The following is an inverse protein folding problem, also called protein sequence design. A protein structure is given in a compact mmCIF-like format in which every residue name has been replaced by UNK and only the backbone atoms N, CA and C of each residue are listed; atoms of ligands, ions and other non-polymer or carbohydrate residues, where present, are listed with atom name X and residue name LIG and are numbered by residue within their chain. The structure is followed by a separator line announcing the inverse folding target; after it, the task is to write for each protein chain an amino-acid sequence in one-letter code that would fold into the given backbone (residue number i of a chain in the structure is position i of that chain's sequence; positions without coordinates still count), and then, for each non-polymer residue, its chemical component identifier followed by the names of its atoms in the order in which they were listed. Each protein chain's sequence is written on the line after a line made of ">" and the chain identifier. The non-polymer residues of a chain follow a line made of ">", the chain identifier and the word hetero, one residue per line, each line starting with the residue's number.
data_IF_027632494927
#
_entry.id   IF_027632494927
#
_cell.length_a   1.000
_cell.length_b   1.000
_cell.length_c   1.000
_cell.angle_alpha   90.00
_cell.angle_beta   90.00
_cell.angle_gamma   90.00
#
_symmetry.space_group_name_H-M   'P 1'
#
loop_
_entity.id
_entity.type
_entity.pdbx_description
1 polymer ?
2 non-polymer ?
3 non-polymer ?
4 water ?
#
# COMPACT_ATOMS: atom_id res chain seq x y z
N UNK A 6 2.72 0.48 -21.64
CA UNK A 6 3.50 1.18 -20.57
C UNK A 6 2.66 2.33 -19.99
N UNK A 7 2.15 3.22 -20.84
CA UNK A 7 1.11 4.22 -20.49
C UNK A 7 -0.14 3.45 -20.03
N UNK A 8 -0.57 2.50 -20.85
CA UNK A 8 -1.76 1.63 -20.62
C UNK A 8 -1.59 0.88 -19.30
N UNK A 9 -0.40 0.32 -19.05
CA UNK A 9 -0.11 -0.44 -17.81
C UNK A 9 -0.16 0.51 -16.60
N UNK A 10 0.36 1.73 -16.73
CA UNK A 10 0.32 2.73 -15.62
C UNK A 10 -1.12 3.23 -15.41
N UNK A 11 -1.95 3.28 -16.45
CA UNK A 11 -3.40 3.60 -16.29
C UNK A 11 -4.08 2.48 -15.49
N UNK A 12 -3.77 1.21 -15.79
CA UNK A 12 -4.28 0.06 -14.99
C UNK A 12 -3.84 0.23 -13.53
N UNK A 13 -2.57 0.57 -13.29
CA UNK A 13 -2.03 0.83 -11.93
C UNK A 13 -2.80 1.97 -11.26
N UNK A 14 -3.07 3.04 -11.99
CA UNK A 14 -3.82 4.19 -11.42
C UNK A 14 -5.24 3.74 -11.04
N UNK A 15 -5.89 2.92 -11.87
CA UNK A 15 -7.22 2.35 -11.58
C UNK A 15 -7.21 1.56 -10.29
N UNK A 16 -6.21 0.69 -10.11
CA UNK A 16 -6.01 -0.11 -8.87
C UNK A 16 -5.88 0.85 -7.69
N UNK A 17 -5.00 1.85 -7.80
CA UNK A 17 -4.75 2.83 -6.72
C UNK A 17 -6.08 3.51 -6.34
N UNK A 18 -6.86 3.97 -7.32
CA UNK A 18 -8.18 4.61 -7.06
C UNK A 18 -9.07 3.61 -6.31
N UNK A 19 -9.08 2.34 -6.71
CA UNK A 19 -9.91 1.31 -6.05
C UNK A 19 -9.45 1.14 -4.60
N UNK A 20 -8.14 1.04 -4.36
CA UNK A 20 -7.60 0.80 -2.98
C UNK A 20 -7.99 1.98 -2.07
N UNK A 21 -8.17 3.17 -2.64
CA UNK A 21 -8.53 4.41 -1.89
C UNK A 21 -10.05 4.61 -1.83
N UNK A 22 -10.84 3.73 -2.46
CA UNK A 22 -12.31 3.92 -2.65
C UNK A 22 -13.08 3.51 -1.38
N UNK A 23 -14.30 4.02 -1.23
CA UNK A 23 -15.17 3.74 -0.06
C UNK A 23 -15.43 2.23 0.04
N UNK A 24 -15.44 1.53 -1.10
CA UNK A 24 -15.67 0.06 -1.19
C UNK A 24 -14.78 -0.70 -0.20
N UNK A 25 -13.52 -0.27 -0.02
CA UNK A 25 -12.49 -1.02 0.74
C UNK A 25 -12.08 -0.29 2.02
N UNK A 26 -12.75 0.82 2.36
CA UNK A 26 -12.36 1.73 3.46
C UNK A 26 -12.31 1.01 4.81
N UNK A 27 -13.13 -0.02 5.04
CA UNK A 27 -13.21 -0.72 6.34
C UNK A 27 -11.86 -1.36 6.70
N UNK A 28 -11.06 -1.79 5.71
CA UNK A 28 -9.75 -2.45 5.94
C UNK A 28 -8.59 -1.66 5.30
N UNK A 29 -8.85 -0.67 4.45
CA UNK A 29 -7.79 0.08 3.73
C UNK A 29 -7.29 1.27 4.56
N UNK A 30 -8.07 1.75 5.54
CA UNK A 30 -7.82 3.05 6.22
C UNK A 30 -6.45 3.10 6.90
N UNK A 31 -5.89 2.00 7.48
CA UNK A 31 -4.55 2.08 8.07
C UNK A 31 -3.41 2.38 7.08
N UNK A 32 -3.69 2.29 5.77
CA UNK A 32 -2.70 2.40 4.67
C UNK A 32 -2.84 3.74 3.93
N UNK A 33 -3.77 4.59 4.36
CA UNK A 33 -4.12 5.85 3.64
C UNK A 33 -2.99 6.88 3.78
N UNK A 34 -2.34 6.93 4.94
CA UNK A 34 -1.34 7.97 5.28
C UNK A 34 -0.12 7.31 5.91
N UNK A 35 1.06 7.98 5.89
CA UNK A 35 2.24 7.43 6.55
C UNK A 35 1.93 7.07 8.01
N UNK A 36 2.43 5.92 8.46
CA UNK A 36 2.35 5.51 9.89
C UNK A 36 2.96 6.64 10.72
N UNK A 37 2.17 7.23 11.62
CA UNK A 37 2.64 8.25 12.60
C UNK A 37 3.05 7.50 13.87
N UNK A 38 4.30 7.04 13.90
CA UNK A 38 4.85 6.15 14.95
C UNK A 38 4.69 6.83 16.32
N UNK A 39 5.08 8.10 16.41
CA UNK A 39 5.03 8.93 17.65
C UNK A 39 3.58 9.01 18.17
N UNK A 40 2.63 9.35 17.29
CA UNK A 40 1.20 9.50 17.64
C UNK A 40 0.63 8.17 18.16
N UNK A 41 1.06 7.03 17.59
CA UNK A 41 0.53 5.68 17.91
C UNK A 41 1.33 5.04 19.06
N UNK A 42 2.42 5.66 19.49
CA UNK A 42 3.30 5.16 20.57
C UNK A 42 4.17 4.00 20.12
N UNK A 43 4.41 3.88 18.81
CA UNK A 43 5.21 2.78 18.20
C UNK A 43 6.65 3.27 18.05
N UNK A 44 7.36 3.46 19.17
CA UNK A 44 8.68 4.16 19.21
C UNK A 44 9.79 3.29 18.60
N UNK A 45 9.49 2.03 18.26
CA UNK A 45 10.45 1.12 17.59
C UNK A 45 10.16 1.02 16.08
N UNK A 46 9.11 1.68 15.57
CA UNK A 46 8.64 1.48 14.17
C UNK A 46 9.77 1.75 13.18
N UNK A 47 10.46 2.89 13.30
CA UNK A 47 11.48 3.36 12.32
C UNK A 47 12.82 2.64 12.53
N UNK A 48 12.96 1.87 13.62
CA UNK A 48 14.12 0.97 13.85
C UNK A 48 13.90 -0.35 13.11
N UNK A 49 12.64 -0.75 12.93
CA UNK A 49 12.25 -2.05 12.32
C UNK A 49 11.95 -1.85 10.83
N UNK A 50 11.27 -0.75 10.49
CA UNK A 50 10.85 -0.41 9.09
C UNK A 50 11.81 0.66 8.54
N UNK A 51 12.67 0.27 7.60
CA UNK A 51 13.72 1.15 7.01
C UNK A 51 13.14 1.99 5.87
N UNK A 52 12.09 1.49 5.20
CA UNK A 52 11.50 2.13 3.99
C UNK A 52 9.99 2.23 4.16
N UNK A 53 9.47 3.21 4.93
CA UNK A 53 8.03 3.37 5.08
C UNK A 53 7.36 3.61 3.72
N UNK A 54 6.13 3.12 3.57
CA UNK A 54 5.33 3.35 2.34
C UNK A 54 3.85 3.31 2.71
N UNK A 55 3.05 4.09 2.00
CA UNK A 55 1.59 4.22 2.25
C UNK A 55 0.94 4.68 0.94
N UNK A 56 -0.38 4.60 0.86
CA UNK A 56 -1.12 4.90 -0.39
C UNK A 56 -1.04 6.39 -0.74
N UNK A 57 -0.91 7.30 0.24
CA UNK A 57 -0.79 8.75 -0.07
C UNK A 57 0.55 9.00 -0.79
N UNK A 58 1.61 8.30 -0.38
CA UNK A 58 2.94 8.41 -1.02
C UNK A 58 2.85 7.81 -2.43
N UNK A 59 2.21 6.65 -2.58
CA UNK A 59 2.00 6.02 -3.92
C UNK A 59 1.25 7.02 -4.81
N UNK A 60 0.18 7.64 -4.30
CA UNK A 60 -0.64 8.61 -5.07
C UNK A 60 0.21 9.81 -5.49
N UNK A 61 1.02 10.36 -4.58
CA UNK A 61 1.94 11.50 -4.87
C UNK A 61 2.90 11.08 -5.99
N UNK A 62 3.49 9.89 -5.89
CA UNK A 62 4.47 9.39 -6.89
C UNK A 62 3.77 9.19 -8.24
N UNK A 63 2.53 8.72 -8.26
CA UNK A 63 1.76 8.54 -9.52
C UNK A 63 1.47 9.92 -10.13
N UNK A 64 1.01 10.88 -9.32
CA UNK A 64 0.68 12.27 -9.76
C UNK A 64 1.93 12.97 -10.31
N UNK A 65 3.09 12.70 -9.72
CA UNK A 65 4.39 13.34 -10.07
C UNK A 65 5.05 12.62 -11.25
N UNK A 66 4.42 11.55 -11.77
CA UNK A 66 4.95 10.70 -12.88
C UNK A 66 6.30 10.10 -12.46
N UNK A 67 6.42 9.75 -11.17
CA UNK A 67 7.65 9.14 -10.61
C UNK A 67 7.78 7.71 -11.15
N UNK A 68 6.68 6.96 -11.21
CA UNK A 68 6.67 5.54 -11.67
C UNK A 68 6.90 5.51 -13.18
N UNK A 69 7.94 4.79 -13.61
CA UNK A 69 8.28 4.64 -15.05
C UNK A 69 7.61 3.38 -15.60
N UNK A 70 7.17 2.46 -14.74
CA UNK A 70 6.49 1.21 -15.18
C UNK A 70 5.64 0.63 -14.04
N UNK A 71 4.80 -0.34 -14.37
CA UNK A 71 3.86 -1.01 -13.43
C UNK A 71 4.64 -1.70 -12.31
N UNK A 72 5.79 -2.31 -12.63
CA UNK A 72 6.61 -3.10 -11.66
C UNK A 72 7.06 -2.19 -10.51
N UNK A 73 7.45 -0.95 -10.82
CA UNK A 73 7.90 0.05 -9.81
C UNK A 73 6.72 0.41 -8.90
N UNK A 74 5.54 0.60 -9.47
CA UNK A 74 4.28 0.86 -8.72
C UNK A 74 4.00 -0.32 -7.79
N UNK A 75 4.00 -1.54 -8.32
CA UNK A 75 3.69 -2.77 -7.55
C UNK A 75 4.70 -2.94 -6.41
N UNK A 76 5.97 -2.60 -6.64
CA UNK A 76 7.04 -2.73 -5.63
C UNK A 76 6.68 -1.87 -4.41
N UNK A 77 6.18 -0.65 -4.63
CA UNK A 77 5.81 0.27 -3.52
C UNK A 77 4.58 -0.28 -2.80
N UNK A 78 3.56 -0.72 -3.53
CA UNK A 78 2.32 -1.24 -2.89
C UNK A 78 2.70 -2.46 -2.03
N UNK A 79 3.54 -3.35 -2.55
CA UNK A 79 3.92 -4.59 -1.82
C UNK A 79 4.83 -4.25 -0.64
N UNK A 80 5.71 -3.25 -0.78
CA UNK A 80 6.56 -2.76 0.34
C UNK A 80 5.66 -2.32 1.50
N UNK A 81 4.59 -1.59 1.19
CA UNK A 81 3.59 -1.12 2.18
C UNK A 81 3.04 -2.32 2.97
N UNK A 82 2.64 -3.40 2.28
CA UNK A 82 2.10 -4.62 2.94
C UNK A 82 3.21 -5.31 3.73
N UNK A 83 4.40 -5.45 3.14
CA UNK A 83 5.56 -6.13 3.78
C UNK A 83 5.91 -5.44 5.10
N UNK A 84 5.92 -4.11 5.12
CA UNK A 84 6.19 -3.31 6.35
C UNK A 84 5.19 -3.71 7.43
N UNK A 85 3.91 -3.82 7.07
CA UNK A 85 2.81 -4.18 7.99
C UNK A 85 3.06 -5.59 8.56
N UNK A 86 3.43 -6.55 7.72
CA UNK A 86 3.67 -7.96 8.11
C UNK A 86 4.95 -8.07 8.95
N UNK A 87 5.94 -7.21 8.70
CA UNK A 87 7.23 -7.24 9.44
C UNK A 87 7.04 -6.70 10.85
N UNK A 88 6.31 -5.59 11.00
CA UNK A 88 6.24 -4.82 12.26
C UNK A 88 5.22 -5.43 13.23
N UNK A 89 4.04 -5.79 12.72
CA UNK A 89 2.84 -6.04 13.57
C UNK A 89 2.76 -7.51 13.96
N UNK A 90 2.17 -7.83 15.14
CA UNK A 90 1.91 -9.21 15.51
C UNK A 90 1.03 -9.84 14.44
N UNK A 91 1.32 -11.08 13.98
CA UNK A 91 0.58 -11.69 12.88
C UNK A 91 -0.92 -11.96 13.15
N UNK A 92 -1.34 -11.88 14.42
CA UNK A 92 -2.74 -12.15 14.85
C UNK A 92 -3.49 -10.83 15.10
N UNK A 93 -2.86 -9.67 14.84
CA UNK A 93 -3.49 -8.34 15.05
C UNK A 93 -4.41 -8.02 13.87
N UNK A 94 -5.48 -7.26 14.13
CA UNK A 94 -6.49 -6.85 13.12
C UNK A 94 -5.80 -6.18 11.93
N UNK A 95 -4.77 -5.35 12.15
CA UNK A 95 -4.13 -4.57 11.05
C UNK A 95 -3.51 -5.53 10.03
N UNK A 96 -3.03 -6.69 10.47
CA UNK A 96 -2.45 -7.72 9.56
C UNK A 96 -3.58 -8.36 8.74
N UNK A 97 -4.72 -8.66 9.35
CA UNK A 97 -5.92 -9.18 8.65
C UNK A 97 -6.37 -8.16 7.59
N UNK A 98 -6.33 -6.87 7.94
CA UNK A 98 -6.73 -5.76 7.04
C UNK A 98 -5.74 -5.66 5.87
N UNK A 99 -4.43 -5.76 6.14
CA UNK A 99 -3.36 -5.82 5.12
C UNK A 99 -3.63 -6.96 4.13
N UNK A 100 -3.88 -8.17 4.66
CA UNK A 100 -4.15 -9.40 3.87
C UNK A 100 -5.33 -9.16 2.93
N UNK A 101 -6.42 -8.57 3.45
CA UNK A 101 -7.66 -8.31 2.67
C UNK A 101 -7.37 -7.30 1.55
N UNK A 102 -6.67 -6.21 1.85
CA UNK A 102 -6.36 -5.17 0.83
C UNK A 102 -5.34 -5.73 -0.17
N UNK A 103 -4.38 -6.54 0.27
CA UNK A 103 -3.39 -7.16 -0.65
C UNK A 103 -4.12 -8.13 -1.58
N UNK A 104 -5.15 -8.83 -1.10
CA UNK A 104 -5.98 -9.73 -1.95
C UNK A 104 -6.61 -8.90 -3.08
N UNK A 105 -7.18 -7.74 -2.75
CA UNK A 105 -7.79 -6.82 -3.76
C UNK A 105 -6.69 -6.45 -4.77
N UNK A 106 -5.54 -6.02 -4.26
CA UNK A 106 -4.41 -5.54 -5.10
C UNK A 106 -3.95 -6.67 -6.04
N UNK A 107 -3.63 -7.84 -5.50
CA UNK A 107 -2.95 -8.92 -6.27
C UNK A 107 -3.89 -9.42 -7.37
N UNK A 108 -5.17 -9.59 -7.07
CA UNK A 108 -6.14 -10.14 -8.07
C UNK A 108 -6.32 -9.14 -9.22
N UNK A 109 -6.37 -7.84 -8.94
CA UNK A 109 -6.54 -6.84 -10.02
C UNK A 109 -5.21 -6.60 -10.74
N UNK A 110 -4.08 -6.58 -10.02
CA UNK A 110 -2.75 -6.41 -10.65
C UNK A 110 -2.53 -7.54 -11.66
N UNK A 111 -2.99 -8.75 -11.33
CA UNK A 111 -2.83 -9.96 -12.17
C UNK A 111 -3.52 -9.77 -13.53
N UNK A 112 -4.54 -8.91 -13.60
CA UNK A 112 -5.32 -8.61 -14.84
C UNK A 112 -4.67 -7.47 -15.64
N UNK A 113 -3.42 -7.11 -15.34
CA UNK A 113 -2.60 -6.12 -16.10
C UNK A 113 -2.76 -6.39 -17.60
N UNK A 114 -3.15 -5.40 -18.43
CA UNK A 114 -3.13 -5.59 -19.88
C UNK A 114 -1.69 -5.78 -20.36
N UNK A 115 -1.43 -6.85 -21.12
CA UNK A 115 -0.08 -7.18 -21.66
C UNK A 115 -0.23 -8.01 -22.94
X LIG B 1 -0.28 -1.44 15.69
X LIG B 1 -1.53 0.78 11.86
X LIG B 1 -0.84 -0.02 13.87
X LIG B 1 -0.89 -0.31 15.32
X LIG B 1 -0.09 -1.83 17.08
X LIG B 1 -1.34 -2.50 17.61
X LIG B 1 -1.15 -3.03 19.03
X LIG B 1 1.29 -3.27 18.63
X LIG B 1 -3.38 2.61 12.96
X LIG B 1 -4.83 0.12 15.00
X LIG B 1 -6.32 -1.38 13.89
X LIG B 1 -1.43 0.46 16.12
X LIG B 1 1.12 -2.75 17.21
X LIG B 1 0.03 -3.96 19.12
X LIG B 1 0.21 -4.40 20.47
X LIG B 1 0.07 -0.43 12.91
X LIG B 1 -1.79 0.71 13.20
X LIG B 1 -0.40 0.07 11.70
X LIG B 1 0.20 -0.15 10.36
X LIG B 1 1.13 -0.94 10.20
X LIG B 1 -0.34 0.57 9.38
X LIG B 1 0.01 0.35 7.99
X LIG B 1 -3.00 1.36 13.76
X LIG B 1 -4.15 0.37 13.81
X LIG B 1 -4.58 -0.28 12.66
X LIG B 1 -5.66 -1.15 12.70
X LIG B 1 -5.91 -0.74 15.04
X LIG C 1 -2.53 -12.81 -2.34
X LIG C 1 -2.48 -11.75 -1.41
X LIG C 1 -3.87 -12.97 -2.95
X LIG C 1 -4.88 -13.28 -2.00
X LIG D 1 12.27 6.40 -6.59
X LIG D 1 10.94 6.90 -6.61
X LIG D 1 13.24 7.29 -7.26
X LIG D 1 12.67 7.99 -8.35
#
# INVERSE_FOLDING_TARGET
>A
GSMGKLSEQLKHCNGILKELLSKKHAAYAWPFYKPVDASALGLHDYHDIIKHPMDLSTVKRKMENRDYRDAQEFAADVRLMFSNCYKYNPPDHDVVAMARKLQDVFEFRYAKMPD
>B hetero
1 V9H N1 N3 C4 C5 C6 C7 C8 C10 C13 C15 C17 O1 C11 C9 O2 C3 N2 C2 C1 O N C C12 C14 C19 C18 C16
>C hetero
1 EDO C1 O1 C2 O2
>D hetero
1 EDO C1 O1 C2 O2
#
